data_IF_287713198543
#
_entry.id   IF_287713198543
#
_cell.length_a   1.000
_cell.length_b   1.000
_cell.length_c   1.000
_cell.angle_alpha   90.00
_cell.angle_beta   90.00
_cell.angle_gamma   90.00
#
_symmetry.space_group_name_H-M   'P 1'
#
loop_
_entity.id
_entity.type
_entity.pdbx_description
1 polymer ?
#
# COMPACT_ATOMS: atom_id res chain seq x y z
N UNK A 1 13.24 18.52 -9.01
CA UNK A 1 12.67 18.15 -8.17
C UNK A 1 10.92 18.87 -8.69
N UNK A 2 9.91 18.18 -8.89
CA UNK A 2 8.67 18.85 -8.78
C UNK A 2 8.06 20.11 -7.80
N UNK A 3 8.00 21.23 -7.77
CA UNK A 3 7.53 22.43 -6.47
C UNK A 3 6.34 22.15 -6.23
N UNK A 4 5.85 22.44 -5.04
CA UNK A 4 4.89 22.36 -3.82
C UNK A 4 3.21 22.85 -5.25
N UNK A 5 3.97 24.37 -6.22
CA UNK A 5 3.07 24.93 -6.53
C UNK A 5 2.60 24.32 -7.80
N UNK A 6 3.32 23.19 -8.21
CA UNK A 6 3.38 22.49 -9.54
C UNK A 6 2.23 21.03 -9.16
N UNK A 7 2.84 20.48 -7.85
CA UNK A 7 2.10 19.43 -7.41
C UNK A 7 0.82 19.78 -7.25
N UNK A 8 0.39 20.52 -6.36
CA UNK A 8 -0.92 21.12 -6.14
C UNK A 8 -1.77 21.77 -7.43
N UNK A 9 -1.44 22.16 -8.22
CA UNK A 9 -2.13 22.37 -9.55
C UNK A 9 -2.63 20.88 -10.32
N UNK A 10 -2.24 19.95 -10.13
CA UNK A 10 -2.20 18.71 -10.68
C UNK A 10 -3.58 18.24 -10.31
N UNK A 11 -4.51 17.69 -10.50
CA UNK A 11 -5.95 16.72 -10.60
C UNK A 11 -5.87 15.73 -9.53
N UNK A 12 -6.20 15.54 -8.38
CA UNK A 12 -6.64 14.79 -7.74
C UNK A 12 -7.04 13.62 -8.17
N UNK A 13 -6.12 12.33 -7.77
CA UNK A 13 -6.38 10.78 -8.40
C UNK A 13 -7.31 10.19 -7.59
N UNK A 14 -7.34 10.93 -6.12
CA UNK A 14 -8.22 10.23 -4.88
C UNK A 14 -9.35 11.69 -4.87
N UNK A 15 -10.64 11.06 -5.35
CA UNK A 15 -12.02 11.79 -5.52
C UNK A 15 -12.22 12.15 -3.58
N UNK A 16 -12.74 13.30 -3.58
CA UNK A 16 -13.46 13.57 -2.16
C UNK A 16 -14.52 12.82 -1.87
N UNK A 17 -15.07 12.33 -0.73
CA UNK A 17 -16.14 11.57 -0.79
C UNK A 17 -15.79 10.14 -0.28
N UNK A 18 -14.67 9.53 -0.04
CA UNK A 18 -14.45 8.46 0.55
C UNK A 18 -14.47 8.43 1.91
N UNK A 19 -14.69 7.43 2.49
CA UNK A 19 -15.19 7.01 4.08
C UNK A 19 -13.83 6.43 4.91
N UNK A 20 -13.12 6.94 4.33
CA UNK A 20 -11.59 7.08 5.11
C UNK A 20 -12.22 8.16 6.33
N UNK A 21 -11.52 7.81 7.77
CA UNK A 21 -11.93 8.61 9.06
C UNK A 21 -11.63 9.83 8.68
N UNK A 22 -12.41 11.18 9.42
CA UNK A 22 -11.72 12.49 9.44
C UNK A 22 -9.70 12.84 10.00
N UNK A 23 -8.84 13.50 9.22
CA UNK A 23 -7.86 13.35 9.32
C UNK A 23 -6.97 12.15 9.19
N UNK A 24 -7.38 10.97 8.44
CA UNK A 24 -6.65 9.73 8.48
C UNK A 24 -5.33 9.86 7.17
N UNK A 25 -4.18 10.30 8.14
CA UNK A 25 -3.21 9.82 7.57
C UNK A 25 -2.94 9.03 5.53
N UNK A 26 -4.02 7.95 5.84
CA UNK A 26 -3.76 7.46 4.82
C UNK A 26 -3.97 7.65 2.92
N UNK A 27 -5.17 8.95 3.60
CA UNK A 27 -5.62 9.53 2.43
C UNK A 27 -4.82 10.36 2.29
N UNK A 28 -3.98 11.18 2.93
CA UNK A 28 -2.86 12.33 2.42
C UNK A 28 -1.98 11.54 1.49
N UNK A 29 -1.47 10.36 2.67
CA UNK A 29 -0.15 9.25 1.61
C UNK A 29 -0.48 9.08 0.64
N UNK A 30 -1.89 8.83 -0.01
CA UNK A 30 -2.27 7.95 -1.32
C UNK A 30 -1.96 9.56 -2.32
N UNK A 31 -2.28 10.64 -1.72
CA UNK A 31 -2.62 11.34 -2.77
C UNK A 31 -1.19 12.15 -2.86
N UNK A 32 -0.12 12.10 -1.76
CA UNK A 32 0.86 12.94 -2.11
C UNK A 32 2.16 11.21 -3.14
N UNK A 33 1.63 10.46 -3.02
CA UNK A 33 2.47 9.31 -4.01
C UNK A 33 1.53 9.15 -5.18
N UNK A 34 0.39 9.55 -5.53
CA UNK A 34 -0.12 9.66 -6.65
C UNK A 34 0.03 10.86 -7.42
N UNK A 35 0.06 12.00 -6.77
CA UNK A 35 0.82 13.10 -6.98
C UNK A 35 2.24 12.92 -7.74
N UNK A 36 2.98 12.09 -7.53
CA UNK A 36 4.61 11.64 -7.62
C UNK A 36 4.51 11.02 -9.00
N UNK A 37 3.32 10.99 -9.57
CA UNK A 37 3.45 9.98 -10.68
C UNK A 37 3.90 10.74 -11.89
N UNK A 38 3.64 11.83 -11.43
CA UNK A 38 4.15 13.03 -12.41
C UNK A 38 3.22 12.91 -13.95
N UNK A 39 4.16 12.51 -15.01
CA UNK A 39 2.79 12.28 -16.24
C UNK A 39 2.73 11.13 -16.68
N UNK A 40 3.04 9.92 -16.16
CA UNK A 40 2.96 8.51 -16.20
C UNK A 40 1.48 8.09 -16.34
N UNK A 41 1.31 7.54 -16.62
CA UNK A 41 -0.05 6.60 -16.54
C UNK A 41 0.30 5.32 -14.94
N UNK A 42 -0.63 5.25 -14.40
CA UNK A 42 -0.52 4.86 -13.07
C UNK A 42 -1.76 3.38 -13.31
N UNK A 43 -1.37 2.01 -12.79
CA UNK A 43 -2.55 1.20 -12.26
C UNK A 43 -2.23 1.07 -10.90
N UNK A 44 -3.38 0.81 -10.24
CA UNK A 44 -3.05 0.84 -8.56
C UNK A 44 -4.11 -0.50 -7.87
N UNK A 45 -3.15 -0.88 -7.19
CA UNK A 45 -4.45 -1.79 -5.77
C UNK A 45 -4.14 -1.94 -4.74
N UNK A 46 -5.01 -2.41 -3.80
CA UNK A 46 -4.82 -2.27 -2.61
C UNK A 46 -5.51 -3.63 -1.65
N UNK A 47 -4.63 -4.14 -1.13
CA UNK A 47 -4.88 -5.05 -0.17
C UNK A 47 -5.95 -4.76 0.56
N UNK A 48 -6.70 -5.50 1.06
CA UNK A 48 -8.55 -5.12 2.14
C UNK A 48 -7.77 -4.76 3.24
N UNK A 49 -8.62 -3.76 3.52
CA UNK A 49 -8.27 -2.76 4.76
C UNK A 49 -8.79 -1.62 4.72
N UNK A 50 -8.54 -1.04 6.18
CA UNK A 50 -9.44 0.80 5.92
C UNK A 50 -8.99 1.89 4.24
N UNK A 51 -8.34 1.95 3.74
CA UNK A 51 -7.89 2.35 2.69
C UNK A 51 -8.90 1.76 1.71
N UNK A 52 -8.75 0.45 1.69
CA UNK A 52 -9.58 -0.75 0.19
C UNK A 52 -11.48 -0.06 0.53
N UNK A 53 -11.98 -1.07 1.93
CA UNK A 53 -13.28 -0.50 1.90
C UNK A 53 -13.59 0.58 2.18
N UNK A 54 -12.82 1.87 2.19
CA UNK A 54 -13.59 3.14 2.39
C UNK A 54 -13.68 4.01 1.17
N UNK A 55 -12.78 3.59 0.27
CA UNK A 55 -13.02 3.67 -1.16
C UNK A 55 -13.59 3.35 -2.25
N UNK A 56 -13.62 2.09 -2.36
CA UNK A 56 -14.16 0.95 -3.12
C UNK A 56 -15.53 0.65 -2.77
N UNK A 57 -16.94 1.49 -2.49
CA UNK A 57 -18.11 1.53 -1.45
C UNK A 57 -18.74 0.99 -3.39
N UNK A 58 -19.83 0.18 -3.12
CA UNK A 58 -20.45 -0.17 -4.85
C UNK A 58 -21.58 0.27 -4.20
N UNK A 59 -21.90 1.08 -5.21
CA UNK A 59 -21.40 0.96 -6.94
C UNK A 59 -20.25 1.85 -7.45
N UNK A 60 -19.69 2.67 -6.33
CA UNK A 60 -18.68 3.47 -6.82
C UNK A 60 -17.24 3.34 -5.91
N UNK A 61 -16.54 4.03 -6.73
CA UNK A 61 -14.90 4.22 -6.18
C UNK A 61 -14.47 5.64 -6.07
N UNK A 62 -13.18 5.83 -5.21
CA UNK A 62 -12.95 6.79 -5.11
C UNK A 62 -11.39 7.31 -5.74
N UNK A 63 -11.38 6.20 -6.52
CA UNK A 63 -10.32 6.36 -7.57
C UNK A 63 -10.19 6.58 -8.99
N UNK A 64 -9.37 7.96 -9.03
CA UNK A 64 -9.29 8.52 -10.78
C UNK A 64 -8.35 7.59 -11.60
N UNK A 65 -7.72 6.88 -11.30
CA UNK A 65 -7.07 5.96 -11.69
C UNK A 65 -7.31 4.28 -11.92
N UNK A 66 -6.77 3.54 -12.93
CA UNK A 66 -7.35 2.09 -12.79
C UNK A 66 -7.04 1.54 -11.41
N UNK A 67 -8.37 0.66 -10.96
CA UNK A 67 -7.80 0.14 -9.22
C UNK A 67 -8.00 -1.38 -8.95
N UNK A 68 -7.61 -2.35 -8.82
CA UNK A 68 -7.66 -3.36 -8.04
C UNK A 68 -7.98 -3.81 -6.64
N UNK A 69 -9.23 -3.90 -6.13
CA UNK A 69 -9.22 -4.23 -5.17
C UNK A 69 -8.81 -6.22 -5.32
N UNK A 70 -7.84 -6.26 -3.85
CA UNK A 70 -7.74 -7.95 -3.99
C UNK A 70 -7.69 -8.39 -2.08
N UNK A 71 -7.25 -9.50 -2.31
CA UNK A 71 -7.32 -10.08 -1.08
C UNK A 71 -6.41 -9.64 0.00
N UNK A 72 -6.74 -9.43 1.62
CA UNK A 72 -5.88 -9.23 2.28
C UNK A 72 -4.42 -9.26 2.27
N UNK A 73 -4.17 -10.45 2.26
CA UNK A 73 -2.56 -11.13 1.49
C UNK A 73 -1.68 -10.99 0.36
N UNK A 74 -2.46 -10.36 -0.77
CA UNK A 74 -2.35 -10.44 -2.16
C UNK A 74 -1.74 -9.13 -2.79
N UNK A 75 -1.41 -8.45 -2.13
CA UNK A 75 -1.43 -6.39 -2.96
C UNK A 75 0.26 -7.23 -3.43
N UNK A 76 1.34 -7.52 -3.02
CA UNK A 76 2.27 -7.90 -3.68
C UNK A 76 2.29 -9.02 -4.71
N UNK A 77 1.65 -9.93 -4.82
CA UNK A 77 1.25 -11.05 -6.05
C UNK A 77 0.09 -10.34 -7.01
N UNK A 78 -0.65 -9.79 -6.70
CA UNK A 78 -1.69 -8.56 -7.55
C UNK A 78 -0.75 -8.00 -8.30
N UNK A 79 0.03 -7.09 -7.84
CA UNK A 79 0.23 -6.09 -8.62
C UNK A 79 2.07 -6.62 -9.33
N UNK A 80 2.65 -7.48 -9.14
CA UNK A 80 3.29 -8.48 -9.86
C UNK A 80 2.51 -8.79 -11.20
N UNK A 81 1.56 -9.50 -10.98
CA UNK A 81 0.22 -10.05 -12.04
C UNK A 81 -0.23 -9.16 -13.14
N UNK A 82 -0.10 -7.84 -12.56
CA UNK A 82 -0.43 -6.64 -13.51
C UNK A 82 1.10 -6.59 -13.95
N UNK A 83 1.97 -6.03 -13.44
CA UNK A 83 3.59 -5.86 -14.04
C UNK A 83 3.50 -6.87 -15.21
N UNK A 84 3.55 -8.05 -14.70
CA UNK A 84 3.88 -8.93 -15.66
C UNK A 84 3.24 -9.14 -17.08
N UNK A 85 1.86 -9.64 -16.53
CA UNK A 85 0.90 -9.13 -17.84
C UNK A 85 0.82 -7.70 -18.92
N UNK A 86 1.19 -6.92 -18.07
CA UNK A 86 1.76 -5.56 -18.77
C UNK A 86 2.88 -5.55 -20.10
N UNK A 87 3.85 -6.31 -19.31
CA UNK A 87 5.25 -6.84 -20.22
C UNK A 87 5.07 -7.50 -21.50
N UNK A 88 4.18 -8.95 -20.65
CA UNK A 88 3.61 -9.38 -21.71
C UNK A 88 2.66 -9.37 -23.57
N UNK A 89 1.96 -8.09 -22.72
CA UNK A 89 0.72 -7.31 -23.72
C UNK A 89 1.85 -6.67 -24.54
N UNK A 90 3.05 -6.24 -24.34
CA UNK A 90 3.93 -5.07 -24.90
C UNK A 90 4.57 -6.16 -25.89
N UNK A 91 5.37 -7.37 -25.64
CA UNK A 91 5.51 -8.46 -26.09
C UNK A 91 4.79 -8.61 -27.42
N UNK A 92 3.52 -9.17 -27.07
CA UNK A 92 2.87 -9.29 -28.34
C UNK A 92 2.20 -8.64 -28.95
N UNK A 93 3.13 -6.81 -28.98
CA UNK A 93 2.73 -5.81 -29.89
C UNK A 93 1.08 -5.23 -29.75
N UNK A 94 0.42 -5.55 -28.47
CA UNK A 94 -1.09 -4.94 -28.30
C UNK A 94 -0.70 -4.12 -26.92
N UNK A 95 0.20 -3.69 -26.76
CA UNK A 95 1.02 -2.25 -26.42
C UNK A 95 1.59 -1.64 -26.68
N UNK A 96 2.22 -0.57 -27.28
CA UNK A 96 3.29 0.22 -27.90
C UNK A 96 4.21 -0.34 -26.96
N UNK A 97 5.51 -0.43 -27.16
CA UNK A 97 6.59 -0.63 -27.10
C UNK A 97 7.33 0.62 -25.75
N UNK A 98 7.01 2.12 -26.45
CA UNK A 98 7.50 3.01 -25.67
C UNK A 98 6.35 3.33 -24.59
N UNK A 99 4.87 2.67 -24.39
CA UNK A 99 3.85 3.73 -23.41
C UNK A 99 4.44 2.91 -21.95
N UNK A 100 4.54 3.65 -21.14
CA UNK A 100 5.36 3.56 -19.41
C UNK A 100 4.23 3.57 -18.69
N UNK A 101 3.60 2.96 -17.91
CA UNK A 101 2.95 2.50 -16.61
C UNK A 101 3.64 2.19 -15.49
N UNK A 102 3.31 3.08 -14.89
CA UNK A 102 3.50 2.77 -13.22
C UNK A 102 2.56 2.20 -12.69
N UNK A 103 3.40 1.02 -11.47
CA UNK A 103 2.71 -0.16 -11.15
C UNK A 103 2.73 0.36 -9.65
N UNK A 104 1.82 0.49 -8.88
CA UNK A 104 1.70 0.69 -7.07
C UNK A 104 0.76 0.08 -7.04
N UNK A 105 1.15 -0.28 -5.22
CA UNK A 105 0.24 -1.38 -4.88
C UNK A 105 0.53 -0.84 -3.32
N UNK A 106 -0.87 -0.64 -2.32
CA UNK A 106 -0.78 -0.16 -1.05
C UNK A 106 -1.36 -1.04 -0.24
N UNK A 107 -0.98 -1.15 1.18
CA UNK A 107 -1.13 -2.29 1.98
C UNK A 107 -0.81 -1.22 3.33
N UNK A 108 -1.99 -1.48 4.08
CA UNK A 108 -1.59 -1.83 5.59
C UNK A 108 -0.67 -2.36 6.16
N UNK A 109 -0.53 -2.25 7.64
CA UNK A 109 0.66 -2.94 8.50
C UNK A 109 0.91 -4.17 8.75
N UNK A 110 -0.87 -4.00 8.93
CA UNK A 110 -1.49 -6.13 8.78
C UNK A 110 -1.27 -7.00 7.79
N UNK A 111 -1.71 -6.30 6.54
CA UNK A 111 -1.41 -6.82 5.10
C UNK A 111 -0.18 -7.01 5.03
N UNK A 112 0.61 -6.38 5.08
CA UNK A 112 2.14 -6.00 4.67
C UNK A 112 3.28 -6.74 5.74
N UNK A 113 3.19 -6.13 7.17
CA UNK A 113 4.28 -7.13 7.89
C UNK A 113 3.71 -8.37 8.52
N UNK A 114 2.51 -8.61 8.15
CA UNK A 114 2.13 -10.22 8.65
C UNK A 114 1.94 -10.88 7.51
N UNK A 115 0.38 -10.87 7.41
CA UNK A 115 0.00 -12.32 6.31
C UNK A 115 0.59 -11.67 5.07
N UNK A 116 0.30 -10.94 4.31
CA UNK A 116 1.33 -9.97 3.33
C UNK A 116 2.40 -10.03 2.54
N UNK A 117 3.32 -10.60 3.63
CA UNK A 117 4.81 -10.44 3.74
C UNK A 117 5.29 -11.55 3.01
N UNK A 118 4.90 -13.11 2.74
CA UNK A 118 5.61 -13.91 2.01
C UNK A 118 4.86 -13.40 0.33
N UNK A 119 3.54 -12.97 -0.33
CA UNK A 119 3.45 -12.07 -1.40
C UNK A 119 4.36 -11.01 -1.91
N UNK A 120 5.02 -10.51 -0.58
CA UNK A 120 5.63 -9.25 -1.21
C UNK A 120 6.87 -9.44 -1.16
N UNK A 121 7.30 -10.20 -0.45
CA UNK A 121 8.88 -11.28 -0.33
C UNK A 121 9.13 -11.54 -1.71
N UNK A 122 7.99 -12.63 -2.15
CA UNK A 122 8.04 -13.26 -3.28
C UNK A 122 7.98 -12.06 -5.11
N UNK A 123 7.28 -10.81 -4.45
CA UNK A 123 8.11 -9.80 -5.95
C UNK A 123 8.69 -8.87 -5.54
N UNK A 124 9.44 -9.02 -4.13
CA UNK A 124 10.59 -7.78 -4.21
C UNK A 124 11.70 -9.21 -4.59
N UNK A 125 12.27 -10.85 -4.35
CA UNK A 125 13.06 -11.38 -5.45
C UNK A 125 12.57 -11.62 -6.47
N UNK A 126 11.53 -11.64 -7.27
CA UNK A 126 11.56 -11.51 -8.55
C UNK A 126 11.78 -10.06 -9.20
N UNK A 127 12.22 -8.86 -8.53
CA UNK A 127 12.36 -7.98 -9.16
C UNK A 127 11.57 -6.92 -10.28
N UNK A 128 10.10 -7.68 -9.87
CA UNK A 128 9.33 -6.67 -10.43
C UNK A 128 9.29 -5.24 -10.15
N UNK A 129 9.12 -4.48 -11.62
CA UNK A 129 9.34 -3.05 -11.61
C UNK A 129 7.91 -2.20 -11.21
N UNK A 130 7.61 -1.70 -9.62
CA UNK A 130 6.49 -1.44 -8.61
C UNK A 130 7.10 -0.98 -7.73
N UNK A 131 6.20 0.13 -7.30
CA UNK A 131 6.20 0.69 -6.37
C UNK A 131 5.29 0.10 -5.09
N UNK A 132 5.64 -0.64 -3.85
CA UNK A 132 4.85 -1.04 -2.94
C UNK A 132 4.89 0.23 -1.79
N UNK A 133 3.72 0.46 -1.40
CA UNK A 133 3.26 1.21 -0.23
C UNK A 133 2.82 1.09 0.98
N UNK A 134 3.77 0.74 2.26
CA UNK A 134 2.61 0.28 3.46
C UNK A 134 2.23 1.61 4.15
N UNK A 135 0.78 1.82 4.06
CA UNK A 135 0.60 2.92 5.24
C UNK A 135 0.31 2.20 6.34
N UNK A 136 1.20 2.37 7.72
CA UNK A 136 1.44 1.87 8.43
C UNK A 136 0.36 2.97 9.75
N UNK A 137 -0.36 2.42 10.39
CA UNK A 137 -1.30 2.93 11.43
C UNK A 137 -1.22 2.01 12.90
N UNK A 138 -0.16 0.97 12.44
CA UNK A 138 -0.01 0.53 14.11
C UNK A 138 -0.59 -0.52 14.72
N UNK A 139 -1.75 -0.91 13.46
CA UNK A 139 -2.40 -2.37 13.86
C UNK A 139 -3.49 -2.44 12.93
N UNK A 140 -4.09 -3.60 12.94
CA UNK A 140 -5.39 -3.99 12.48
C UNK A 140 -6.58 -3.47 12.76
N UNK A 141 -6.24 -2.03 11.94
CA UNK A 141 -7.73 -0.72 12.47
C UNK A 141 -9.12 -1.39 11.82
N UNK A 142 -9.13 -1.50 10.82
CA UNK A 142 -10.10 -1.72 10.15
C UNK A 142 -11.25 -2.88 10.85
N UNK A 143 -11.05 -4.04 11.06
CA UNK A 143 -11.30 -5.26 11.85
C UNK A 143 -11.63 -5.18 13.55
N UNK A 144 -11.06 -3.73 13.93
CA UNK A 144 -11.66 -3.03 15.67
C UNK A 144 -10.05 -3.76 16.30
N UNK A 145 -9.26 -3.00 15.71
CA UNK A 145 -7.43 -2.79 16.52
C UNK A 145 -6.71 -3.46 17.20
N UNK A 146 -6.72 -4.96 16.16
CA UNK A 146 -5.96 -6.16 16.33
C UNK A 146 -4.55 -5.87 16.47
N UNK A 147 -3.75 -6.40 17.22
CA UNK A 147 -2.61 -5.89 17.25
C UNK A 147 -1.83 -6.43 15.66
N UNK A 148 -0.79 -5.76 15.31
CA UNK A 148 -0.18 -6.55 14.23
C UNK A 148 1.07 -6.05 14.78
N UNK A 149 2.10 -6.90 13.76
CA UNK A 149 3.61 -7.01 13.76
C UNK A 149 4.59 -5.63 14.05
N UNK A 150 3.67 -4.68 13.63
CA UNK A 150 4.28 -2.86 13.79
C UNK A 150 3.51 -2.53 14.68
N UNK A 151 2.94 -2.74 15.56
CA UNK A 151 2.28 -2.14 17.12
C UNK A 151 3.16 -2.52 17.37
N UNK A 152 3.78 -1.24 17.75
CA UNK A 152 5.05 -1.06 19.29
C UNK A 152 4.49 -1.91 20.63
N UNK A 153 5.97 -2.27 20.51
CA UNK A 153 5.78 -2.68 22.32
C UNK A 153 5.54 -1.92 23.31
N UNK A 154 4.50 -2.84 24.48
CA UNK A 154 3.43 -2.11 25.12
C UNK A 154 2.65 -1.30 24.86
N UNK A 155 1.96 -1.63 23.45
CA UNK A 155 1.17 -0.80 22.73
C UNK A 155 -0.05 -1.53 23.13
N UNK A 156 -1.43 -0.56 23.43
CA UNK A 156 -2.79 -1.78 23.30
C UNK A 156 -3.11 -1.81 22.23
N UNK A 157 -3.73 -2.80 22.31
CA UNK A 157 -4.72 -3.15 20.96
C UNK A 157 -5.52 -4.52 21.39
N UNK A 158 -6.79 -4.40 21.38
CA UNK A 158 -8.14 -5.58 21.15
C UNK A 158 -7.59 -7.03 21.80
N UNK A 159 -6.62 -6.99 21.15
CA UNK A 159 -5.59 -8.47 21.53
C UNK A 159 -4.26 -8.71 21.88
N UNK A 160 -4.27 -7.32 22.39
CA UNK A 160 -3.09 -7.15 24.00
C UNK A 160 -3.19 -5.90 24.49
N UNK A 161 -3.92 -6.57 25.22
CA UNK A 161 -4.72 -5.43 26.25
C UNK A 161 -3.72 -4.95 27.35
N UNK A 162 -4.07 -3.95 27.80
CA UNK A 162 -2.87 -3.46 28.97
C UNK A 162 -3.57 -3.10 30.61
N UNK A 163 -2.89 -4.51 31.54
CA UNK A 163 -3.89 -4.54 32.63
C UNK A 163 -2.93 -5.25 33.67
N UNK A 164 -2.91 -5.67 35.09
CA UNK A 164 -2.12 -5.94 35.69
C UNK A 164 -1.18 -7.20 35.55
N UNK A 165 -1.43 -7.54 34.55
CA UNK A 165 -0.85 -9.26 34.21
C UNK A 165 0.18 -9.13 32.98
N UNK A 166 -0.62 -8.17 31.86
CA UNK A 166 0.06 -8.03 30.72
C UNK A 166 -0.09 -6.59 30.43
N UNK A 167 0.89 -6.64 30.01
CA UNK A 167 1.70 -4.28 29.43
C UNK A 167 1.27 -4.48 27.98
N UNK A 168 -0.06 -4.62 27.28
CA UNK A 168 0.48 -4.68 26.39
C UNK A 168 0.94 -5.66 25.15
N UNK A 169 1.45 -4.98 23.95
CA UNK A 169 1.90 -6.21 23.17
C UNK A 169 3.22 -6.63 23.63
N UNK A 170 3.58 -7.39 23.95
CA UNK A 170 5.22 -8.05 24.43
C UNK A 170 6.80 -8.00 23.54
N UNK A 171 6.12 -8.20 22.18
CA UNK A 171 6.92 -8.18 21.00
C UNK A 171 7.12 -6.89 20.65
N UNK A 172 8.90 -6.45 20.72
CA UNK A 172 9.42 -5.36 19.45
C UNK A 172 8.38 -5.71 17.80
N UNK A 173 8.30 -4.34 17.27
CA UNK A 173 7.58 -3.95 15.93
C UNK A 173 9.11 -4.50 15.32
N UNK A 174 8.79 -5.26 14.36
CA UNK A 174 9.68 -5.90 13.11
C UNK A 174 9.97 -4.34 12.16
N UNK A 175 10.90 -4.83 12.04
CA UNK A 175 11.58 -3.46 11.04
C UNK A 175 11.51 -4.14 9.78
N UNK A 176 10.21 -3.25 9.04
CA UNK A 176 9.91 -3.88 7.77
C UNK A 176 10.88 -3.60 6.25
N UNK A 177 11.55 -2.27 6.76
CA UNK A 177 12.33 -2.10 5.90
C UNK A 177 13.72 -2.49 6.03
N UNK A 178 14.66 -2.80 6.67
CA UNK A 178 15.49 -3.61 6.64
C UNK A 178 15.40 -5.05 6.27
N UNK A 179 14.14 -5.67 5.99
CA UNK A 179 13.32 -6.70 5.92
C UNK A 179 13.57 -6.40 3.92
N UNK A 180 12.61 -5.74 3.57
CA UNK A 180 12.72 -5.39 2.37
C UNK A 180 14.37 -5.04 1.62
N UNK A 181 15.48 -4.50 2.35
CA UNK A 181 16.25 -3.78 2.07
C UNK A 181 17.42 -4.85 2.01
N UNK A 182 17.23 -6.15 2.58
CA UNK A 182 17.53 -7.59 2.55
C UNK A 182 17.29 -8.51 0.79
N UNK A 183 16.12 -7.53 0.38
CA UNK A 183 15.92 -8.33 -1.14
C UNK A 183 16.92 -7.75 -2.14
N UNK A 184 17.60 -6.70 -1.82
CA UNK A 184 18.43 -5.76 -2.70
C UNK A 184 18.22 -4.96 -3.26
N UNK A 185 16.65 -4.64 -3.16
CA UNK A 185 15.50 -4.07 -4.24
C UNK A 185 16.42 -2.35 -3.98
N UNK A 186 16.56 -1.45 -5.51
CA UNK A 186 16.76 -0.53 -5.71
C UNK A 186 16.67 0.76 -4.86
N UNK A 187 15.64 0.81 -3.84
CA UNK A 187 15.36 1.74 -3.16
C UNK A 187 14.22 1.34 -1.78
N UNK A 188 14.24 1.49 -0.62
CA UNK A 188 13.26 1.22 0.46
C UNK A 188 13.58 2.90 1.10
N UNK A 189 12.15 3.15 1.54
CA UNK A 189 12.32 4.47 2.39
C UNK A 189 10.95 4.16 3.11
N UNK A 190 11.85 5.16 4.64
CA UNK A 190 10.17 5.08 5.56
C UNK A 190 10.12 6.84 5.73
N UNK A 191 9.26 7.12 6.33
CA UNK A 191 8.82 8.38 6.63
C UNK A 191 8.34 8.69 7.89
#
# INVERSE_FOLDING_TARGET
>A
MANIKQLSARPDDLAPGHRLCGGCGASMAVRQVLMGRNDYDVVCCSATGCLEVSTSIYPDNAWNVPFIHNAFANAGATISGVEAAYKGLQRAGKIPADKKIKFVAFGGDGGTYDIGLQSLSGAMERGHDIVYVCYDNGAYMNTGIQRSSATPKGAWATTSEVGKEQQGKPQKRKDLTSIMAAHGVPYVAQA
#
